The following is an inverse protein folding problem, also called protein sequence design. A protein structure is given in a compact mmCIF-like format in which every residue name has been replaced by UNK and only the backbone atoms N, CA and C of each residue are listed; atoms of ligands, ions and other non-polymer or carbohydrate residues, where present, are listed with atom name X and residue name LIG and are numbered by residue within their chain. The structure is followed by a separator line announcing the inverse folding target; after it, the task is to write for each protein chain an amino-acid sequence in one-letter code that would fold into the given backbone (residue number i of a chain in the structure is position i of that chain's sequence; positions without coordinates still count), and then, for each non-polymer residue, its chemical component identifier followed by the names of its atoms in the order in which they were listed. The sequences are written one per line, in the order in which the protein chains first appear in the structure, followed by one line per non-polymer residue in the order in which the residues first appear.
data_IF_985940867613
#
_entry.id   IF_985940867613
#
_cell.length_a   1.000
_cell.length_b   1.000
_cell.length_c   1.000
_cell.angle_alpha   90.00
_cell.angle_beta   90.00
_cell.angle_gamma   90.00
#
_symmetry.space_group_name_H-M   'P 1'
#
loop_
_entity.id
_entity.type
_entity.pdbx_description
1 polymer ?
#
# COMPACT_ATOMS: atom_id res chain seq x y z
N UNK A 1 -1.99 14.04 -29.11
CA UNK A 1 -1.07 13.37 -28.73
C UNK A 1 -1.44 12.86 -27.29
N UNK A 2 -1.75 13.44 -26.67
CA UNK A 2 -1.91 12.94 -24.83
C UNK A 2 -3.63 11.97 -25.06
N UNK A 3 -4.45 12.41 -25.25
CA UNK A 3 -5.64 11.14 -25.64
C UNK A 3 -5.11 10.13 -26.05
N UNK A 4 -3.83 10.05 -27.18
CA UNK A 4 -3.73 8.49 -27.91
C UNK A 4 -2.73 7.67 -26.73
N UNK A 5 -2.14 8.39 -25.14
CA UNK A 5 -1.45 7.62 -24.09
C UNK A 5 -2.81 7.11 -23.56
N UNK A 6 -3.84 8.46 -23.28
CA UNK A 6 -4.91 8.27 -22.30
C UNK A 6 -5.81 6.37 -23.35
N UNK A 7 -5.79 6.38 -24.46
CA UNK A 7 -6.10 5.63 -25.22
C UNK A 7 -5.81 4.18 -24.98
N UNK A 8 -4.58 4.45 -24.72
CA UNK A 8 -3.01 3.26 -24.07
C UNK A 8 -3.31 2.74 -22.68
N UNK A 9 -3.43 3.66 -22.37
CA UNK A 9 -3.66 3.56 -20.39
C UNK A 9 -4.89 3.13 -20.37
N UNK A 10 -6.20 3.23 -21.08
CA UNK A 10 -7.27 2.79 -21.45
C UNK A 10 -7.33 1.13 -21.19
N UNK A 11 -6.44 0.95 -22.66
CA UNK A 11 -6.77 -0.59 -23.10
C UNK A 11 -5.74 -1.10 -22.18
N UNK A 12 -4.69 -0.93 -21.63
CA UNK A 12 -4.04 -1.40 -20.61
C UNK A 12 -4.98 -2.07 -19.55
N UNK A 13 -5.81 -0.86 -19.34
CA UNK A 13 -6.75 -1.21 -18.08
C UNK A 13 -7.55 -1.87 -17.87
N UNK A 14 -8.06 -2.18 -18.94
CA UNK A 14 -9.05 -3.38 -19.72
C UNK A 14 -8.46 -4.49 -19.85
N UNK A 15 -7.42 -4.41 -20.37
CA UNK A 15 -6.87 -5.93 -20.83
C UNK A 15 -6.68 -6.73 -18.77
N UNK A 16 -5.59 -5.98 -18.01
CA UNK A 16 -5.16 -6.07 -17.13
C UNK A 16 -6.12 -6.75 -15.99
N UNK A 17 -7.33 -5.54 -16.27
CA UNK A 17 -8.26 -5.86 -15.18
C UNK A 17 -8.84 -7.39 -15.54
N UNK A 18 -9.44 -7.50 -16.90
CA UNK A 18 -9.98 -8.59 -17.32
C UNK A 18 -9.27 -10.00 -16.93
N UNK A 19 -8.09 -9.99 -17.21
CA UNK A 19 -7.19 -10.98 -17.11
C UNK A 19 -6.83 -11.39 -15.09
N UNK A 20 -7.26 -10.36 -14.84
CA UNK A 20 -6.67 -10.18 -12.69
C UNK A 20 -8.04 -10.61 -12.48
N UNK A 21 -8.87 -9.90 -12.72
CA UNK A 21 -10.82 -10.92 -12.64
C UNK A 21 -10.93 -11.89 -13.17
N UNK A 22 -10.07 -12.36 -14.00
CA UNK A 22 -11.14 -13.72 -14.62
C UNK A 22 -9.39 -15.43 -14.37
N UNK A 23 -8.89 -14.49 -14.15
CA UNK A 23 -7.82 -15.93 -13.52
C UNK A 23 -7.08 -15.64 -12.62
N UNK A 24 -7.18 -14.19 -12.00
CA UNK A 24 -5.70 -13.95 -10.79
C UNK A 24 -4.51 -13.66 -11.60
N UNK A 25 -4.02 -13.67 -12.45
CA UNK A 25 -3.11 -13.23 -12.99
C UNK A 25 -2.81 -11.86 -13.98
N UNK A 26 -2.04 -11.35 -14.18
CA UNK A 26 -0.93 -10.37 -15.29
C UNK A 26 -0.42 -10.66 -15.96
N UNK A 27 -0.98 -10.97 -17.20
CA UNK A 27 0.11 -11.04 -18.45
C UNK A 27 0.77 -10.14 -19.24
N UNK A 28 2.08 -10.22 -18.87
CA UNK A 28 3.21 -8.98 -18.85
C UNK A 28 2.79 -8.68 -20.62
N UNK A 29 2.25 -9.65 -21.73
CA UNK A 29 2.38 -8.73 -22.53
C UNK A 29 1.06 -7.57 -22.76
N UNK A 30 0.30 -7.66 -21.69
CA UNK A 30 -0.76 -6.58 -21.65
C UNK A 30 0.18 -5.39 -20.84
N UNK A 31 1.19 -5.33 -20.77
CA UNK A 31 1.43 -4.34 -20.14
C UNK A 31 3.32 -3.35 -20.49
N UNK A 32 3.92 -4.79 -21.12
CA UNK A 32 4.89 -4.45 -21.67
C UNK A 32 5.09 -3.23 -22.47
N UNK A 33 4.54 -4.09 -23.95
CA UNK A 33 4.48 -3.28 -24.91
C UNK A 33 3.89 -1.80 -25.24
N UNK A 34 2.69 -1.35 -23.57
CA UNK A 34 2.57 -0.25 -23.45
C UNK A 34 3.39 0.58 -22.78
N UNK A 35 4.72 -0.14 -22.14
CA UNK A 35 5.76 0.41 -21.44
C UNK A 35 6.42 1.03 -22.70
N UNK A 36 6.75 0.27 -23.40
CA UNK A 36 8.19 0.98 -24.42
C UNK A 36 7.50 1.72 -25.02
N UNK A 37 6.10 1.61 -25.72
CA UNK A 37 5.42 3.07 -26.23
C UNK A 37 5.78 4.81 -25.68
N UNK A 38 5.17 4.42 -24.20
CA UNK A 38 5.22 5.32 -23.47
C UNK A 38 6.48 5.71 -23.20
N UNK A 39 7.93 4.84 -23.12
CA UNK A 39 9.05 5.45 -22.69
C UNK A 39 9.64 5.84 -24.48
N UNK A 40 9.89 5.47 -25.35
CA UNK A 40 9.85 6.12 -26.64
C UNK A 40 9.22 7.11 -27.18
N UNK A 41 7.77 7.29 -26.99
CA UNK A 41 7.36 8.73 -27.12
C UNK A 41 7.51 9.46 -26.42
N UNK A 42 8.31 9.63 -25.12
CA UNK A 42 8.99 10.96 -24.26
C UNK A 42 10.07 10.44 -24.42
N UNK A 43 10.96 9.70 -25.41
CA UNK A 43 12.39 9.78 -25.64
C UNK A 43 12.04 10.74 -27.19
N UNK A 44 11.46 10.44 -28.18
CA UNK A 44 11.19 11.25 -28.92
C UNK A 44 10.96 12.88 -28.60
N UNK A 45 10.33 13.04 -27.76
CA UNK A 45 9.34 14.13 -27.87
C UNK A 45 10.16 15.27 -26.82
N UNK A 46 11.12 14.41 -25.78
CA UNK A 46 12.52 15.22 -25.16
C UNK A 46 12.96 15.69 -26.10
N UNK A 47 13.42 14.51 -26.99
CA UNK A 47 14.51 15.25 -28.24
C UNK A 47 14.17 16.46 -29.06
N UNK A 48 13.28 16.24 -29.59
CA UNK A 48 12.08 17.15 -30.33
C UNK A 48 12.55 18.79 -29.65
N UNK A 49 12.03 18.68 -28.10
CA UNK A 49 12.20 20.28 -27.52
C UNK A 49 13.81 20.21 -26.95
N UNK A 50 14.78 19.23 -27.23
CA UNK A 50 16.05 19.86 -26.48
C UNK A 50 16.16 19.49 -25.07
N UNK A 51 15.28 18.85 -24.64
CA UNK A 51 14.98 18.47 -23.06
C UNK A 51 15.26 17.15 -22.31
N UNK A 52 16.31 16.63 -22.20
CA UNK A 52 16.91 15.40 -21.86
C UNK A 52 16.08 14.85 -20.58
N UNK A 53 15.85 15.83 -19.59
CA UNK A 53 15.20 14.92 -18.29
C UNK A 53 13.92 14.53 -18.54
N UNK A 54 12.92 15.84 -19.59
CA UNK A 54 11.73 15.04 -20.39
C UNK A 54 11.74 14.32 -21.10
N UNK A 55 12.90 13.47 -21.66
CA UNK A 55 13.31 12.27 -22.91
C UNK A 55 13.13 11.14 -21.99
N UNK A 56 14.03 11.01 -20.79
CA UNK A 56 14.12 9.95 -20.20
C UNK A 56 12.92 10.09 -19.10
N UNK A 57 11.72 10.62 -18.99
CA UNK A 57 10.90 11.03 -18.09
C UNK A 57 9.88 9.85 -18.20
N UNK A 58 9.56 9.00 -18.99
CA UNK A 58 9.11 7.44 -19.26
C UNK A 58 9.62 6.60 -18.45
N UNK A 59 11.41 6.30 -18.47
CA UNK A 59 11.75 5.45 -17.37
C UNK A 59 12.20 5.45 -16.03
N UNK A 60 11.71 7.26 -16.19
CA UNK A 60 11.96 7.62 -14.62
C UNK A 60 10.98 7.35 -13.64
N UNK A 61 9.45 7.66 -14.61
CA UNK A 61 8.56 7.31 -14.11
C UNK A 61 8.16 5.44 -13.78
N UNK A 62 8.74 4.65 -15.03
CA UNK A 62 8.94 3.67 -14.73
C UNK A 62 9.51 2.87 -13.48
N UNK A 63 10.85 3.54 -13.27
CA UNK A 63 11.26 3.23 -11.59
C UNK A 63 10.89 3.76 -10.62
N UNK A 64 10.24 4.66 -10.64
CA UNK A 64 9.40 5.84 -9.55
C UNK A 64 7.94 4.62 -9.13
N UNK A 65 7.36 3.89 -10.26
CA UNK A 65 5.90 3.10 -10.20
C UNK A 65 6.89 2.03 -9.71
N UNK A 66 8.00 1.08 -10.34
CA UNK A 66 8.10 -0.33 -9.80
C UNK A 66 8.99 0.30 -8.50
N UNK A 67 9.25 1.27 -7.97
CA UNK A 67 9.90 1.43 -6.79
C UNK A 67 8.82 0.96 -5.22
N UNK A 68 8.41 1.95 -5.64
CA UNK A 68 7.08 2.25 -4.97
C UNK A 68 5.92 0.68 -4.78
N UNK A 69 5.84 0.21 -6.29
CA UNK A 69 4.72 -1.09 -6.07
C UNK A 69 5.91 -2.15 -5.19
N UNK A 70 6.95 -1.93 -5.84
CA UNK A 70 7.91 -3.12 -4.93
C UNK A 70 7.99 -3.15 -3.39
N UNK A 71 7.98 -1.94 -3.08
CA UNK A 71 7.94 -1.20 -1.55
C UNK A 71 6.33 -1.61 -1.03
N UNK A 72 5.62 -1.64 -1.50
CA UNK A 72 4.24 -2.47 -1.29
C UNK A 72 4.01 -4.25 -1.14
N UNK A 73 4.76 -4.35 -2.04
CA UNK A 73 5.17 -5.90 -2.35
C UNK A 73 5.44 -6.70 -0.91
N UNK A 74 6.60 -6.00 -0.72
CA UNK A 74 7.51 -6.21 0.66
C UNK A 74 6.55 -6.07 1.91
N UNK A 75 5.61 -4.90 2.15
CA UNK A 75 4.92 -4.93 3.21
C UNK A 75 3.37 -6.01 3.13
N UNK A 76 3.94 -6.88 1.93
CA UNK A 76 2.94 -7.84 1.75
C UNK A 76 1.12 -7.68 1.51
N UNK A 77 1.06 -6.11 0.67
CA UNK A 77 0.11 -5.12 0.14
C UNK A 77 -0.49 -5.86 -0.76
N UNK A 78 0.46 -6.33 -1.89
CA UNK A 78 0.34 -6.19 -3.06
C UNK A 78 0.99 -8.04 -3.45
N UNK A 79 0.42 -8.20 -4.82
CA UNK A 79 1.33 -9.44 -5.60
C UNK A 79 2.12 -8.69 -6.91
N UNK A 80 3.10 -9.10 -6.93
CA UNK A 80 4.21 -8.85 -7.72
C UNK A 80 3.34 -8.35 -9.12
N UNK A 81 2.17 -8.61 -10.10
CA UNK A 81 1.49 -8.01 -11.21
C UNK A 81 1.24 -6.67 -11.02
N UNK A 82 0.38 -6.80 -9.94
CA UNK A 82 0.23 -4.81 -9.13
C UNK A 82 1.40 -3.96 -9.15
N UNK A 83 3.00 -4.28 -8.89
CA UNK A 83 3.73 -3.59 -9.07
C UNK A 83 4.27 -3.25 -10.74
N UNK A 84 4.13 -4.15 -11.59
CA UNK A 84 4.16 -3.85 -13.20
C UNK A 84 3.11 -3.29 -13.21
N UNK A 85 1.66 -3.26 -12.98
CA UNK A 85 0.63 -2.37 -13.89
C UNK A 85 0.88 -1.19 -13.07
N UNK A 86 1.30 -0.64 -11.85
CA UNK A 86 1.76 0.07 -11.64
C UNK A 86 3.14 0.79 -12.13
N UNK A 87 4.19 0.35 -12.22
CA UNK A 87 5.24 0.93 -13.10
C UNK A 87 4.84 0.97 -14.53
N UNK A 88 3.95 0.03 -15.28
CA UNK A 88 3.82 0.69 -16.43
C UNK A 88 2.87 1.72 -17.17
N UNK A 89 1.50 1.92 -15.81
CA UNK A 89 1.60 3.08 -16.24
C UNK A 89 2.02 4.37 -15.30
N UNK A 90 3.34 4.34 -14.39
CA UNK A 90 3.81 5.30 -14.08
C UNK A 90 4.58 5.60 -15.74
N UNK A 91 5.36 4.80 -15.70
CA UNK A 91 6.00 4.78 -17.46
C UNK A 91 4.70 5.70 -18.81
N UNK A 92 4.01 5.02 -18.61
CA UNK A 92 3.03 5.90 -19.71
C UNK A 92 2.68 7.17 -19.27
N UNK A 93 2.46 7.47 -18.25
CA UNK A 93 2.11 8.70 -17.56
C UNK A 93 2.85 9.12 -16.73
N UNK A 94 4.39 9.54 -16.57
CA UNK A 94 5.30 9.90 -15.71
C UNK A 94 5.24 11.51 -15.41
N UNK A 95 3.59 12.29 -15.92
CA UNK A 95 3.31 13.58 -15.45
C UNK A 95 1.94 13.73 -15.67
N UNK A 96 1.68 14.30 -14.56
CA UNK A 96 -0.21 14.55 -14.49
C UNK A 96 -0.31 15.31 -15.69
N UNK A 97 -2.04 14.35 -16.15
CA UNK A 97 -2.61 14.54 -17.55
C UNK A 97 -2.95 16.25 -17.51
N UNK A 98 -3.21 16.90 -18.65
CA UNK A 98 -3.61 18.03 -19.12
C UNK A 98 -4.89 18.24 -18.61
N UNK A 99 -5.63 17.32 -18.88
CA UNK A 99 -7.21 17.20 -18.78
C UNK A 99 -7.46 17.20 -16.91
N UNK A 100 -6.26 16.52 -15.89
CA UNK A 100 -6.60 16.86 -14.84
C UNK A 100 -6.71 18.05 -14.52
N UNK A 101 -8.05 18.30 -13.60
CA UNK A 101 -8.35 19.44 -12.58
C UNK A 101 -7.48 19.88 -11.46
N UNK A 102 -7.00 18.36 -10.40
CA UNK A 102 -5.85 19.15 -9.31
C UNK A 102 -4.63 18.31 -9.85
N UNK A 103 -3.28 19.43 -10.07
CA UNK A 103 -2.30 18.56 -10.49
C UNK A 103 -1.31 18.63 -9.06
N UNK A 104 -1.04 17.49 -8.16
CA UNK A 104 -0.05 17.65 -7.60
C UNK A 104 1.43 18.48 -7.94
N UNK A 105 1.86 19.20 -7.33
CA UNK A 105 3.16 19.37 -7.68
C UNK A 105 4.86 18.29 -8.09
N UNK A 106 4.72 17.39 -6.93
CA UNK A 106 5.48 16.63 -7.77
C UNK A 106 5.05 15.53 -8.94
N UNK A 107 3.96 15.64 -9.62
CA UNK A 107 3.50 15.27 -10.48
C UNK A 107 3.68 16.10 -12.02
N UNK A 108 3.87 17.20 -11.62
CA UNK A 108 3.89 18.02 -12.73
C UNK A 108 5.34 18.62 -12.79
N UNK A 109 6.53 18.99 -11.85
CA UNK A 109 7.45 19.75 -12.12
C UNK A 109 8.49 17.96 -12.03
N UNK A 110 8.17 17.30 -11.70
CA UNK A 110 8.85 15.49 -11.75
C UNK A 110 8.22 14.50 -12.12
N UNK A 111 8.72 13.60 -12.65
CA UNK A 111 8.50 12.33 -13.14
C UNK A 111 7.32 11.19 -12.06
N UNK A 112 6.94 12.46 -10.97
CA UNK A 112 6.27 10.86 -10.07
C UNK A 112 4.79 10.89 -10.13
N UNK A 113 4.74 11.52 -10.66
CA UNK A 113 2.78 10.97 -11.33
C UNK A 113 2.19 9.15 -10.45
N UNK A 114 3.22 8.43 -10.37
CA UNK A 114 3.33 7.12 -9.88
C UNK A 114 2.60 7.53 -8.14
N UNK A 115 2.59 8.59 -7.41
CA UNK A 115 2.48 8.93 -6.37
C UNK A 115 0.78 8.87 -6.41
N UNK A 116 0.88 9.67 -7.60
CA UNK A 116 -0.69 9.92 -8.02
C UNK A 116 -1.89 8.92 -8.20
N UNK A 117 -1.25 7.76 -9.12
CA UNK A 117 -1.48 6.77 -9.25
C UNK A 117 -1.85 5.96 -8.10
N UNK A 118 -0.56 5.41 -7.36
CA UNK A 118 -1.29 4.91 -5.82
C UNK A 118 -2.31 5.26 -5.03
N UNK A 119 -2.14 6.90 -4.53
CA UNK A 119 -3.24 7.11 -3.81
C UNK A 119 -4.48 7.02 -4.32
N UNK A 120 -4.69 7.65 -5.96
CA UNK A 120 -5.90 7.34 -6.10
C UNK A 120 -6.54 5.55 -6.23
N UNK A 121 -5.60 5.03 -6.56
CA UNK A 121 -6.30 3.46 -6.54
C UNK A 121 -6.66 3.05 -4.83
N UNK A 122 -5.84 3.50 -3.88
CA UNK A 122 -6.08 2.77 -3.14
C UNK A 122 -7.49 4.05 -1.82
N UNK A 123 -7.77 5.23 -2.33
CA UNK A 123 -8.62 6.05 -1.93
C UNK A 123 -9.87 5.69 -2.89
N UNK A 124 -9.55 5.33 -4.39
CA UNK A 124 -11.08 5.19 -5.39
C UNK A 124 -11.47 3.58 -4.86
N UNK A 125 -10.73 2.43 -4.33
CA UNK A 125 -11.49 1.35 -4.18
C UNK A 125 -11.87 1.22 -2.87
N UNK A 126 -11.77 2.63 -1.48
CA UNK A 126 -12.12 2.06 -0.55
C UNK A 126 -13.65 2.21 -0.17
N UNK A 127 -14.18 2.65 -0.82
CA UNK A 127 -15.53 2.76 -0.86
C UNK A 127 -16.43 0.71 -1.12
N UNK A 128 -15.40 0.46 -2.23
CA UNK A 128 -16.01 -0.88 -2.27
C UNK A 128 -15.26 -1.98 -1.39
N UNK A 129 -14.15 -1.85 -0.83
CA UNK A 129 -13.66 -2.82 0.00
C UNK A 129 -14.43 -2.64 1.21
N UNK A 130 -14.84 -1.38 1.71
CA UNK A 130 -15.60 -0.96 2.90
C UNK A 130 -16.94 -1.58 2.81
N UNK A 131 -17.52 -1.81 1.51
CA UNK A 131 -19.36 -2.57 1.59
C UNK A 131 -18.51 -3.54 1.53
N UNK A 132 -17.94 -4.55 1.12
CA UNK A 132 -17.31 -6.08 0.78
C UNK A 132 -17.35 -7.10 2.41
N UNK A 133 -16.10 -5.56 2.73
CA UNK A 133 -15.83 -6.42 4.34
C UNK A 133 -16.94 -6.45 5.29
N UNK A 134 -17.88 -5.22 5.26
CA UNK A 134 -18.77 -5.35 6.12
C UNK A 134 -19.69 -6.09 6.10
N UNK A 135 -19.82 -6.39 4.04
CA UNK A 135 -21.24 -7.20 3.97
C UNK A 135 -20.37 -9.11 4.49
N UNK A 136 -19.34 -8.95 3.64
CA UNK A 136 -18.55 -10.35 4.05
C UNK A 136 -18.70 -11.00 5.52
N UNK A 137 -18.72 -9.63 6.65
CA UNK A 137 -18.29 -9.91 8.03
C UNK A 137 -19.47 -10.31 8.47
N UNK A 138 -21.09 -9.16 8.24
CA UNK A 138 -22.40 -9.85 8.58
C UNK A 138 -22.42 -11.21 8.36
N UNK A 139 -22.19 -11.50 7.11
CA UNK A 139 -22.78 -12.86 6.27
C UNK A 139 -22.19 -13.58 6.98
N UNK A 140 -20.60 -13.86 7.40
CA UNK A 140 -19.88 -14.86 8.35
C UNK A 140 -20.60 -14.65 9.83
N UNK A 141 -21.37 -13.82 10.50
CA UNK A 141 -21.60 -13.80 11.42
C UNK A 141 -20.98 -12.92 12.30
N UNK A 142 -19.58 -12.48 11.98
CA UNK A 142 -18.27 -12.06 12.38
C UNK A 142 -18.59 -10.86 13.32
N UNK A 143 -19.42 -10.41 13.92
CA UNK A 143 -20.22 -9.21 14.72
C UNK A 143 -18.70 -8.41 15.40
N UNK A 144 -17.65 -9.54 16.53
CA UNK A 144 -16.53 -9.09 16.86
C UNK A 144 -15.82 -8.21 16.30
N UNK A 145 -15.63 -8.74 15.46
CA UNK A 145 -13.81 -8.45 13.85
C UNK A 145 -14.32 -7.12 13.96
N UNK A 146 -16.11 -7.05 13.18
CA UNK A 146 -16.61 -5.70 12.83
C UNK A 146 -16.43 -4.84 13.74
N UNK A 147 -16.33 -4.91 15.22
CA UNK A 147 -16.09 -3.98 16.15
C UNK A 147 -14.65 -3.50 16.03
N UNK A 148 -13.77 -4.25 15.75
CA UNK A 148 -12.42 -4.49 16.06
C UNK A 148 -11.76 -3.35 14.67
N UNK A 149 -12.84 -3.62 13.23
CA UNK A 149 -12.05 -2.34 12.54
C UNK A 149 -12.28 -0.79 13.43
N UNK A 150 -13.22 -0.53 13.85
CA UNK A 150 -13.89 0.03 14.34
C UNK A 150 -13.37 1.03 15.72
N UNK A 151 -12.39 0.28 16.39
CA UNK A 151 -11.99 0.20 17.42
C UNK A 151 -10.56 0.23 17.39
N UNK A 152 -9.96 -1.25 17.16
CA UNK A 152 -8.71 -1.21 16.95
C UNK A 152 -7.41 0.10 16.68
N UNK A 153 -6.65 0.08 17.51
CA UNK A 153 -5.37 1.18 17.33
C UNK A 153 -6.31 2.86 17.52
N UNK A 154 -7.10 2.87 17.74
CA UNK A 154 -7.90 4.22 17.92
C UNK A 154 -6.97 5.07 19.12
N UNK A 155 -6.24 4.67 20.25
CA UNK A 155 -5.73 5.39 21.25
C UNK A 155 -4.52 5.78 19.86
N UNK A 156 -3.95 4.98 19.09
CA UNK A 156 -2.64 5.34 18.45
C UNK A 156 -3.40 6.37 17.21
N UNK A 157 -4.16 6.59 17.25
CA UNK A 157 -4.59 7.50 15.81
C UNK A 157 -5.02 8.59 16.77
N UNK A 158 -5.30 8.94 18.02
CA UNK A 158 -5.10 10.19 18.89
C UNK A 158 -3.35 10.24 19.47
N UNK A 159 -3.14 9.34 19.77
CA UNK A 159 -1.31 9.68 19.68
C UNK A 159 -0.73 9.99 18.92
N UNK A 160 -1.12 10.01 17.53
CA UNK A 160 -0.34 10.32 16.95
C UNK A 160 -0.57 11.98 16.27
N UNK A 161 -1.76 12.09 16.15
CA UNK A 161 -2.41 12.85 15.75
C UNK A 161 -1.55 13.95 17.31
N UNK A 162 -1.64 13.84 18.14
CA UNK A 162 -0.89 14.83 18.73
C UNK A 162 0.52 14.88 18.84
N UNK A 163 0.80 13.98 18.72
CA UNK A 163 2.00 13.61 18.69
C UNK A 163 3.01 14.85 17.26
N UNK A 164 2.12 15.10 16.22
CA UNK A 164 2.13 16.04 15.19
C UNK A 164 2.12 17.43 15.57
N UNK A 165 1.07 17.75 16.43
CA UNK A 165 0.91 18.85 17.61
C UNK A 165 2.82 19.41 17.93
N UNK A 166 3.14 18.12 18.73
CA UNK A 166 4.19 18.53 19.41
C UNK A 166 5.51 19.06 18.32
N UNK A 167 5.34 17.88 17.19
CA UNK A 167 6.68 18.12 16.30
C UNK A 167 6.69 19.82 15.47
N UNK A 168 4.80 19.68 15.48
CA UNK A 168 4.57 21.30 14.56
C UNK A 168 5.22 22.64 15.56
N UNK A 169 4.60 22.39 17.53
CA UNK A 169 5.41 23.52 17.79
C UNK A 169 6.81 23.28 18.14
N UNK A 170 7.52 22.32 18.26
CA UNK A 170 8.96 22.39 17.93
C UNK A 170 9.36 23.26 16.80
N UNK A 171 8.87 23.27 15.56
CA UNK A 171 9.02 23.61 14.03
C UNK A 171 9.28 25.03 15.15
N UNK A 172 7.52 25.13 15.33
CA UNK A 172 7.52 27.09 15.29
C UNK A 172 8.20 27.36 16.60
N UNK A 173 8.59 26.50 17.85
CA UNK A 173 9.44 27.17 18.49
C UNK A 173 10.79 27.14 17.56
N UNK A 174 11.63 26.59 17.20
CA UNK A 174 12.82 26.53 16.48
C UNK A 174 12.42 27.90 15.27
N UNK A 175 11.46 28.50 14.87
CA UNK A 175 11.55 29.54 14.11
C UNK A 175 11.30 31.19 14.95
N UNK A 176 10.65 30.87 15.50
CA UNK A 176 10.63 32.32 16.63
C UNK A 176 11.53 32.44 17.60
N UNK A 177 11.90 31.44 17.90
CA UNK A 177 13.45 31.56 18.95
C UNK A 177 14.48 31.81 18.48
N UNK A 178 14.91 30.85 17.40
CA UNK A 178 15.97 30.64 17.04
C UNK A 178 15.96 31.40 15.45
N UNK A 179 14.84 31.66 15.21
CA UNK A 179 15.06 31.95 13.54
C UNK A 179 15.25 31.38 12.61
N UNK A 180 14.90 29.66 12.74
CA UNK A 180 15.57 28.71 11.91
C UNK A 180 14.72 28.47 10.96
N UNK A 181 14.65 28.89 9.82
CA UNK A 181 13.46 28.23 9.07
C UNK A 181 13.63 27.08 8.14
N UNK A 182 13.48 25.83 8.58
CA UNK A 182 14.39 25.07 7.75
C UNK A 182 13.39 24.45 6.68
N UNK A 183 14.05 24.11 5.48
CA UNK A 183 13.39 23.55 4.35
C UNK A 183 12.44 22.65 4.82
N UNK A 184 10.95 22.29 3.22
CA UNK A 184 9.99 21.14 3.86
C UNK A 184 10.40 20.38 3.97
N UNK A 185 11.29 19.66 3.30
CA UNK A 185 11.52 18.52 3.54
C UNK A 185 12.51 17.76 4.42
N UNK A 186 12.89 19.05 5.35
CA UNK A 186 13.90 18.56 6.37
C UNK A 186 12.52 18.73 7.46
N UNK A 187 11.64 19.65 7.45
CA UNK A 187 10.88 19.71 8.71
C UNK A 187 9.48 18.31 8.64
N UNK A 188 9.64 17.66 7.16
CA UNK A 188 8.69 16.00 7.05
C UNK A 188 9.54 15.49 7.71
N UNK A 189 11.16 15.15 7.09
CA UNK A 189 12.25 14.24 7.30
C UNK A 189 12.26 14.29 8.73
N UNK A 190 11.79 15.40 9.99
CA UNK A 190 12.61 15.59 10.95
C UNK A 190 11.38 15.32 11.77
N UNK A 191 9.85 15.67 11.38
CA UNK A 191 8.40 15.33 12.11
C UNK A 191 8.69 13.52 12.47
N UNK A 192 9.20 12.93 10.91
CA UNK A 192 9.07 11.30 11.03
C UNK A 192 9.82 10.79 12.40
N UNK A 193 11.29 11.83 12.85
CA UNK A 193 12.17 11.46 13.81
C UNK A 193 11.35 11.76 15.40
N UNK A 194 11.13 12.65 15.28
CA UNK A 194 10.43 13.29 16.37
C UNK A 194 9.36 12.25 16.85
N UNK A 195 8.43 11.97 15.74
CA UNK A 195 7.29 10.72 16.06
C UNK A 195 8.00 9.68 16.50
N UNK A 196 8.98 8.88 16.06
CA UNK A 196 10.13 7.89 16.26
C UNK A 196 10.31 7.99 17.84
N UNK A 197 10.70 8.95 17.84
CA UNK A 197 11.14 9.10 19.57
C UNK A 197 10.33 9.36 20.44
N UNK A 198 8.80 10.02 20.19
CA UNK A 198 7.99 10.36 20.88
C UNK A 198 6.93 8.86 21.13
N UNK A 199 7.17 7.95 20.10
CA UNK A 199 6.74 6.69 19.77
C UNK A 199 7.34 6.05 21.14
N UNK A 200 8.35 6.28 21.39
CA UNK A 200 9.23 5.67 22.61
C UNK A 200 8.88 5.91 24.22
N UNK A 201 8.27 7.02 23.70
CA UNK A 201 7.60 8.11 25.40
C UNK A 201 6.35 7.92 25.74
N UNK A 202 5.83 7.20 25.13
CA UNK A 202 4.13 7.17 24.75
C UNK A 202 3.06 8.30 26.16
N UNK A 203 3.35 8.11 27.19
CA UNK A 203 3.03 8.81 28.52
C UNK A 203 2.88 10.53 28.20
N UNK A 204 4.54 10.52 28.14
CA UNK A 204 4.85 11.93 27.90
C UNK A 204 4.59 12.42 27.19
N UNK A 205 4.90 11.85 25.72
CA UNK A 205 4.54 12.76 24.59
C UNK A 205 2.93 12.70 24.38
N UNK A 206 2.30 12.01 24.85
CA UNK A 206 0.25 12.10 25.18
C UNK A 206 -0.02 13.25 26.07
N UNK A 207 1.05 13.31 27.03
CA UNK A 207 1.06 14.51 28.27
C UNK A 207 1.51 15.88 27.11
N UNK A 208 2.51 15.69 26.40
CA UNK A 208 3.29 17.20 26.10
C UNK A 208 2.26 17.53 24.45
N UNK A 209 1.83 16.54 24.02
CA UNK A 209 1.17 16.69 22.77
C UNK A 209 -0.79 17.52 23.21
N UNK A 210 -1.17 17.35 24.54
CA UNK A 210 -2.27 17.68 25.07
C UNK A 210 -1.91 19.13 25.24
N UNK A 211 -0.94 19.14 26.25
CA UNK A 211 -0.53 20.63 26.37
C UNK A 211 -0.16 21.42 25.22
N UNK A 212 0.34 21.44 24.03
CA UNK A 212 0.97 21.77 22.90
C UNK A 212 -0.51 22.30 22.61
N UNK A 213 -1.83 20.96 22.18
CA UNK A 213 -3.04 21.37 21.97
C UNK A 213 -3.91 22.43 22.39
N UNK A 214 -3.50 22.51 23.74
CA UNK A 214 -4.37 23.39 23.86
C UNK A 214 -3.66 24.66 24.22
N UNK A 215 -2.43 25.10 24.36
CA UNK A 215 -1.93 26.28 23.87
C UNK A 215 -1.78 26.94 23.09
N UNK A 216 -2.22 26.11 21.88
CA UNK A 216 -2.58 26.65 20.25
C UNK A 216 -3.46 27.29 20.15
N UNK A 217 -4.46 25.91 21.06
CA UNK A 217 -6.34 26.62 21.29
C UNK A 217 -5.79 27.82 21.78
N UNK A 218 -5.33 28.05 22.62
CA UNK A 218 -5.24 29.23 23.31
C UNK A 218 -5.15 31.04 22.49
N UNK A 219 -3.99 30.47 21.73
CA UNK A 219 -2.99 31.17 21.41
C UNK A 219 -3.81 31.70 19.31
N UNK A 220 -4.46 30.93 18.39
CA UNK A 220 -4.76 30.53 17.74
C UNK A 220 -6.21 30.49 17.79
N UNK A 221 -6.82 30.37 18.58
CA UNK A 221 -8.22 30.06 18.53
C UNK A 221 -9.03 28.56 18.27
N UNK A 222 -10.19 28.74 17.88
CA UNK A 222 -11.24 27.74 17.47
C UNK A 222 -10.88 27.14 16.18
N UNK A 223 -10.38 27.90 14.99
CA UNK A 223 -10.00 27.50 14.21
C UNK A 223 -8.90 26.39 14.14
N UNK A 224 -7.74 26.49 15.43
CA UNK A 224 -6.69 25.36 15.57
C UNK A 224 -7.41 24.35 15.90
N UNK A 225 -8.44 23.88 16.48
CA UNK A 225 -9.00 22.55 17.27
C UNK A 225 -9.34 21.90 16.02
N UNK A 226 -10.25 23.30 15.25
CA UNK A 226 -11.07 22.50 13.94
C UNK A 226 -10.05 21.58 13.31
N UNK A 227 -8.67 22.73 12.62
CA UNK A 227 -7.48 21.64 11.80
C UNK A 227 -7.09 19.91 12.80
N UNK A 228 -6.65 20.04 14.24
CA UNK A 228 -6.90 19.18 14.74
C UNK A 228 -7.86 18.04 14.52
N UNK A 229 -9.17 18.47 14.55
CA UNK A 229 -10.39 17.08 14.04
C UNK A 229 -10.32 16.79 13.16
N UNK A 230 -10.11 17.69 11.97
CA UNK A 230 -9.80 17.89 10.60
C UNK A 230 -8.42 16.47 10.70
N UNK A 231 -7.44 16.44 11.13
CA UNK A 231 -6.27 15.68 11.14
C UNK A 231 -6.79 14.22 11.40
N UNK A 232 -7.61 14.19 12.84
CA UNK A 232 -7.99 13.28 13.71
C UNK A 232 -9.21 12.26 12.70
N UNK A 233 -9.71 13.17 11.96
CA UNK A 233 -10.77 12.27 10.94
C UNK A 233 -9.80 11.67 9.89
N UNK A 234 -8.97 12.51 9.64
CA UNK A 234 -8.53 11.75 7.96
C UNK A 234 -7.22 10.72 8.40
N UNK A 235 -6.38 10.87 9.70
CA UNK A 235 -5.94 9.46 10.59
C UNK A 235 -7.17 8.26 10.91
N UNK A 236 -8.10 8.89 11.26
CA UNK A 236 -9.34 7.25 11.76
C UNK A 236 -9.71 6.99 10.06
N UNK A 237 -10.20 8.02 9.26
CA UNK A 237 -10.32 6.95 7.96
C UNK A 237 -9.54 6.53 7.19
N UNK A 238 -7.82 6.79 7.83
CA UNK A 238 -6.61 5.86 7.50
C UNK A 238 -6.59 4.30 8.18
N UNK A 239 -6.80 4.69 9.49
CA UNK A 239 -7.11 3.98 10.58
C UNK A 239 -8.20 2.70 9.62
N UNK A 240 -8.85 3.02 9.58
CA UNK A 240 -10.48 2.62 9.37
C UNK A 240 -10.17 1.62 7.72
N UNK A 241 -9.51 2.37 7.10
CA UNK A 241 -8.79 1.69 5.96
C UNK A 241 -7.76 0.53 6.28
N UNK A 242 -7.17 0.26 7.06
CA UNK A 242 -5.75 -0.69 7.28
C UNK A 242 -6.62 -1.52 8.33
N UNK A 243 -7.07 -1.31 8.78
CA UNK A 243 -8.11 -2.75 9.77
C UNK A 243 -9.12 -3.25 9.00
N UNK A 244 -9.75 -2.82 7.69
CA UNK A 244 -11.13 -3.18 7.03
C UNK A 244 -9.74 -4.01 6.09
N UNK A 245 -8.55 -3.77 5.90
CA UNK A 245 -7.98 -4.74 4.51
C UNK A 245 -7.34 -5.88 5.59
N UNK A 246 -7.52 -5.34 6.77
CA UNK A 246 -6.52 -6.61 7.91
C UNK A 246 -7.66 -7.88 7.92
N UNK A 247 -8.68 -6.92 8.45
CA UNK A 247 -9.59 -8.01 8.49
C UNK A 247 -10.43 -8.75 7.39
N UNK A 248 -10.35 -8.48 6.20
CA UNK A 248 -10.56 -8.84 5.04
C UNK A 248 -9.63 -10.03 4.63
N UNK A 249 -8.29 -9.97 5.19
CA UNK A 249 -7.23 -10.82 4.71
C UNK A 249 -7.17 -11.87 5.71
N UNK A 250 -7.53 -11.62 7.05
CA UNK A 250 -7.95 -12.80 7.63
C UNK A 250 -8.78 -13.49 7.92
N UNK A 251 -9.93 -12.78 7.55
CA UNK A 251 -11.22 -13.67 7.85
C UNK A 251 -12.22 -14.26 6.60
N UNK A 252 -11.87 -13.06 5.57
CA UNK A 252 -13.14 -12.88 4.32
C UNK A 252 -12.13 -13.55 3.11
N UNK A 253 -11.07 -13.34 2.97
CA UNK A 253 -10.21 -13.87 1.61
C UNK A 253 -9.15 -15.57 2.31
N UNK A 254 -9.59 -15.62 3.15
CA UNK A 254 -9.18 -17.16 4.08
C UNK A 254 -10.28 -18.06 3.82
N UNK A 255 -9.44 -19.34 2.78
CA UNK A 255 -10.40 -20.27 2.76
C UNK A 255 -9.83 -21.63 3.39
N UNK A 256 -10.02 -22.60 4.13
CA UNK A 256 -9.87 -23.95 4.61
C UNK A 256 -10.07 -24.86 3.47
N UNK A 257 -9.17 -25.51 2.77
CA UNK A 257 -9.41 -26.42 1.48
C UNK A 257 -8.77 -28.03 1.74
N UNK A 258 -9.30 -29.18 1.59
CA UNK A 258 -8.23 -30.01 1.47
C UNK A 258 -7.80 -30.46 0.38
N UNK A 259 -6.76 -31.22 0.12
CA UNK A 259 -5.19 -31.29 -0.69
C UNK A 259 -5.97 -31.79 -1.62
N UNK A 260 -7.06 -32.46 -2.21
CA UNK A 260 -7.58 -32.94 -3.40
C UNK A 260 -8.39 -31.28 -4.03
N UNK A 261 -8.57 -30.44 -3.44
CA UNK A 261 -9.75 -29.23 -3.93
C UNK A 261 -8.34 -28.29 -4.09
N UNK A 262 -7.25 -28.24 -3.60
CA UNK A 262 -5.84 -27.26 -4.09
C UNK A 262 -5.60 -27.34 -5.44
N UNK A 263 -5.92 -26.24 -6.26
CA UNK A 263 -5.56 -25.83 -7.50
C UNK A 263 -3.81 -25.65 -7.31
N UNK A 264 -3.54 -25.53 -8.81
CA UNK A 264 -2.54 -24.98 -9.25
C UNK A 264 -2.61 -23.38 -9.03
N UNK A 265 -1.83 -22.73 -8.85
CA UNK A 265 -1.63 -21.77 -8.50
C UNK A 265 -2.69 -21.09 -7.09
N UNK A 266 -3.07 -22.00 -6.52
CA UNK A 266 -3.53 -21.45 -5.14
C UNK A 266 -2.60 -20.85 -4.10
N UNK A 267 -2.47 -20.19 -3.45
CA UNK A 267 -1.51 -19.45 -2.35
C UNK A 267 -1.94 -19.67 -1.24
N UNK A 268 -1.09 -20.84 -0.63
CA UNK A 268 -1.28 -20.90 0.85
C UNK A 268 -0.74 -19.74 1.70
N UNK A 269 -1.34 -20.28 3.05
CA UNK A 269 -1.34 -19.13 3.72
C UNK A 269 0.20 -19.62 5.23
N UNK A 270 0.34 -20.67 4.73
CA UNK A 270 1.46 -20.99 5.56
C UNK A 270 2.33 -21.78 4.66
N UNK A 271 3.96 -22.23 5.57
CA UNK A 271 5.09 -22.84 5.13
C UNK A 271 4.95 -24.34 5.80
N UNK A 272 5.60 -24.93 4.19
CA UNK A 272 5.55 -26.18 4.59
C UNK A 272 6.71 -26.66 4.39
N UNK A 273 7.52 -27.67 5.44
CA UNK A 273 8.56 -27.67 5.28
C UNK A 273 9.17 -28.59 5.83
N UNK A 274 10.81 -29.80 5.48
CA UNK A 274 11.09 -30.68 6.22
C UNK A 274 12.14 -30.42 7.39
N UNK A 275 12.26 -30.87 8.26
CA UNK A 275 13.42 -30.39 9.15
C UNK A 275 13.34 -32.08 9.88
N UNK A 276 14.65 -32.26 9.61
CA UNK A 276 15.32 -33.45 10.51
C UNK A 276 14.20 -34.71 9.93
N UNK A 277 13.35 -34.60 8.89
CA UNK A 277 12.48 -35.80 8.59
C UNK A 277 11.55 -35.81 8.81
N UNK A 278 10.85 -34.53 9.91
CA UNK A 278 9.30 -34.23 10.22
C UNK A 278 9.01 -32.93 9.31
N UNK A 279 7.56 -33.35 9.06
CA UNK A 279 7.05 -32.12 8.14
C UNK A 279 6.37 -31.02 9.48
N UNK A 280 6.86 -29.91 9.08
CA UNK A 280 6.17 -28.77 10.30
C UNK A 280 5.49 -27.34 8.77
N UNK A 281 4.58 -27.24 9.99
CA UNK A 281 4.01 -25.60 9.46
C UNK A 281 4.27 -24.72 9.94
N UNK A 282 4.78 -23.67 9.51
CA UNK A 282 5.01 -22.29 9.88
C UNK A 282 3.73 -21.42 9.53
N UNK A 283 2.96 -20.52 10.13
CA UNK A 283 1.83 -19.62 9.95
C UNK A 283 1.78 -18.54 10.10
N UNK A 284 3.56 -18.13 10.68
CA UNK A 284 3.05 -16.72 11.23
C UNK A 284 3.38 -15.74 10.04
N UNK A 285 3.39 -14.84 10.30
CA UNK A 285 2.98 -13.70 8.60
C UNK A 285 4.78 -13.08 9.08
N UNK A 286 4.80 -12.53 7.75
CA UNK A 286 5.92 -11.61 7.88
C UNK A 286 6.05 -10.21 9.03
N UNK A 287 5.19 -9.77 8.79
CA UNK A 287 5.46 -8.54 9.70
C UNK A 287 5.43 -9.23 11.87
N UNK A 288 5.06 -10.69 11.63
CA UNK A 288 5.21 -11.07 13.09
C UNK A 288 6.68 -11.41 13.38
N UNK A 289 7.02 -11.77 11.82
CA UNK A 289 8.61 -12.02 11.95
C UNK A 289 9.48 -11.18 11.75
N UNK A 290 9.15 -10.38 11.53
CA UNK A 290 9.82 -8.69 11.11
C UNK A 290 9.61 -7.78 12.62
N UNK A 291 8.64 -7.95 13.15
CA UNK A 291 8.41 -7.65 14.50
C UNK A 291 9.09 -8.64 15.60
N UNK A 292 9.08 -9.74 15.44
CA UNK A 292 10.20 -10.06 16.40
C UNK A 292 11.54 -10.08 15.96
N UNK A 293 12.04 -10.31 14.60
CA UNK A 293 13.77 -9.96 14.45
C UNK A 293 13.91 -8.60 14.92
N UNK A 294 13.33 -7.56 14.72
CA UNK A 294 13.70 -6.21 15.59
C UNK A 294 13.87 -6.07 16.93
N UNK A 295 12.68 -7.04 17.24
CA UNK A 295 12.87 -7.13 19.28
C UNK A 295 14.02 -8.34 19.79
N UNK A 296 14.42 -9.06 18.94
CA UNK A 296 15.64 -10.11 18.73
C UNK A 296 16.89 -9.62 18.39
N UNK A 297 16.77 -8.46 17.58
CA UNK A 297 17.92 -8.00 16.95
C UNK A 297 18.78 -9.20 15.97
N UNK A 298 17.84 -9.89 15.54
CA UNK A 298 18.59 -10.95 14.52
C UNK A 298 18.23 -11.08 13.49
N UNK A 299 18.58 -10.18 12.54
CA UNK A 299 18.38 -10.12 10.91
C UNK A 299 17.81 -11.72 10.16
N UNK A 300 18.18 -12.49 10.31
CA UNK A 300 18.31 -13.89 10.02
C UNK A 300 16.93 -14.42 10.20
N UNK A 301 16.05 -13.93 11.00
CA UNK A 301 14.67 -14.67 11.51
C UNK A 301 13.51 -13.97 9.98
N UNK A 302 14.29 -12.54 9.61
CA UNK A 302 13.47 -12.04 8.14
C UNK A 302 13.91 -12.93 6.77
N UNK A 303 14.66 -13.98 6.54
CA UNK A 303 14.85 -14.98 5.55
C UNK A 303 14.95 -16.44 6.64
N UNK A 304 13.56 -16.87 6.92
CA UNK A 304 14.08 -17.91 7.25
C UNK A 304 14.55 -19.14 6.10
N UNK A 305 15.72 -19.35 6.48
CA UNK A 305 16.36 -20.94 5.68
C UNK A 305 15.74 -22.36 6.09
N UNK A 306 14.49 -22.01 5.82
CA UNK A 306 13.55 -23.34 5.66
C UNK A 306 14.50 -24.54 4.98
N UNK A 307 15.15 -25.67 5.22
CA UNK A 307 15.78 -26.56 4.55
C UNK A 307 14.32 -27.28 3.98
N UNK A 308 14.94 -27.90 3.13
CA UNK A 308 13.37 -28.76 2.58
C UNK A 308 12.16 -28.09 2.11
N UNK A 309 12.00 -26.79 1.83
CA UNK A 309 10.52 -26.01 1.75
C UNK A 309 10.17 -26.67 0.70
N UNK A 310 9.21 -27.52 1.08
CA UNK A 310 7.83 -28.29 0.31
C UNK A 310 7.16 -27.11 -0.43
N UNK A 311 6.33 -26.34 0.04
CA UNK A 311 5.49 -24.77 -0.07
C UNK A 311 5.64 -24.48 0.74
N UNK A 312 5.26 -22.75 -0.02
CA UNK A 312 5.41 -21.29 0.56
C UNK A 312 4.34 -20.48 0.23
N UNK A 313 3.79 -19.35 1.26
CA UNK A 313 3.08 -18.60 0.92
C UNK A 313 3.34 -17.38 -0.18
N UNK A 314 4.10 -17.88 -1.13
CA UNK A 314 4.47 -17.03 -2.25
C UNK A 314 3.65 -16.66 -3.11
N UNK A 315 3.44 -15.25 -3.59
CA UNK A 315 2.06 -14.60 -4.30
C UNK A 315 2.50 -15.46 -5.74
N UNK A 316 3.30 -16.18 -6.45
CA UNK A 316 3.36 -16.91 -7.01
C UNK A 316 2.45 -18.49 -7.16
N UNK A 317 1.59 -18.54 -6.35
CA UNK A 317 0.82 -19.45 -5.77
C UNK A 317 1.46 -20.99 -5.79
N UNK A 318 1.11 -22.79 -5.82
CA UNK A 318 1.65 -23.52 -5.47
C UNK A 318 1.74 -24.39 -6.92
N UNK A 319 2.62 -25.10 -7.81
CA UNK A 319 2.70 -25.54 -8.59
C UNK A 319 2.21 -27.21 -8.35
N UNK A 320 2.47 -27.71 -9.54
CA UNK A 320 1.53 -29.19 -9.78
C UNK A 320 2.41 -29.73 -9.10
N UNK A 321 3.88 -29.94 -9.27
CA UNK A 321 4.84 -30.64 -8.82
C UNK A 321 4.43 -30.63 -7.21
N UNK A 322 4.44 -29.60 -6.42
CA UNK A 322 4.34 -29.11 -5.11
C UNK A 322 2.91 -30.20 -4.54
N UNK A 323 1.81 -29.78 -5.65
CA UNK A 323 0.54 -30.10 -5.12
C UNK A 323 0.91 -31.70 -4.70
N UNK A 324 1.09 -32.33 -5.73
CA UNK A 324 1.30 -34.16 -6.01
C UNK A 324 2.47 -34.54 -4.58
N UNK A 325 3.48 -33.47 -4.14
CA UNK A 325 4.22 -33.81 -3.26
C UNK A 325 3.38 -33.85 -1.92
N UNK A 326 2.09 -32.48 -1.82
CA UNK A 326 0.98 -32.61 -0.38
C UNK A 326 0.31 -33.51 -0.63
N UNK A 327 0.03 -33.86 -1.77
CA UNK A 327 -1.16 -35.29 -1.81
C UNK A 327 -0.75 -36.53 -1.17
N UNK A 328 0.76 -37.01 -1.62
CA UNK A 328 1.31 -38.10 -1.05
C UNK A 328 1.56 -38.26 0.27
N UNK A 329 2.43 -36.59 1.10
CA UNK A 329 2.36 -36.57 2.19
C UNK A 329 1.06 -36.56 3.13
N UNK A 330 0.06 -36.29 2.63
CA UNK A 330 -1.72 -36.30 3.33
C UNK A 330 -1.95 -37.90 3.43
N UNK A 331 -1.22 -38.58 2.47
CA UNK A 331 -1.94 -39.92 2.54
C UNK A 331 -0.99 -41.26 3.13
N UNK A 332 0.31 -40.49 3.15
CA UNK A 332 1.39 -41.01 4.31
C UNK A 332 1.10 -40.43 5.79
N UNK A 333 -0.24 -39.66 5.78
CA UNK A 333 -0.37 -39.41 7.36
C UNK A 333 0.58 -38.36 8.09
N UNK A 334 1.56 -38.17 7.44
CA UNK A 334 2.58 -37.31 7.68
C UNK A 334 2.15 -35.72 8.07
N UNK A 335 0.67 -35.06 7.21
CA UNK A 335 0.16 -33.75 7.26
C UNK A 335 -1.50 -34.02 7.31
N UNK A 336 -1.58 -32.83 8.26
CA UNK A 336 -3.21 -32.86 7.90
C UNK A 336 -3.80 -32.91 6.99
N UNK A 337 -5.45 -33.39 6.30
CA UNK A 337 -5.69 -32.69 4.81
C UNK A 337 -6.62 -31.51 5.30
N UNK A 338 -6.09 -30.55 6.21
CA UNK A 338 -6.81 -28.88 5.87
C UNK A 338 -5.47 -28.16 5.53
N UNK A 339 -5.54 -27.22 4.69
CA UNK A 339 -4.78 -26.45 3.96
C UNK A 339 -5.35 -24.83 4.02
N UNK A 340 -4.64 -23.87 4.57
CA UNK A 340 -5.05 -22.54 4.65
C UNK A 340 -4.83 -21.81 3.16
N UNK A 341 -5.73 -21.46 2.28
CA UNK A 341 -5.39 -20.73 0.69
C UNK A 341 -5.74 -19.29 0.91
N UNK A 342 -5.43 -18.56 0.79
CA UNK A 342 -5.67 -17.36 0.44
C UNK A 342 -5.97 -16.81 -0.64
N UNK A 343 -7.39 -15.99 -0.80
CA UNK A 343 -7.99 -15.75 -2.27
C UNK A 343 -7.01 -14.15 -2.80
N UNK A 344 -6.31 -14.26 -3.22
CA UNK A 344 -5.60 -12.78 -3.92
C UNK A 344 -7.15 -12.08 -4.21
N UNK A 345 -7.21 -10.39 -4.19
CA UNK A 345 -7.92 -9.74 -3.99
C UNK A 345 -7.18 -8.99 -5.79
N UNK A 346 -8.41 -8.77 -6.43
CA UNK A 346 -8.07 -8.41 -7.92
C UNK A 346 -8.11 -7.31 -7.62
N UNK A 347 -6.26 -6.46 -7.78
CA UNK A 347 -6.17 -5.05 -7.43
C UNK A 347 -5.68 -4.06 -8.64
N UNK A 348 -5.65 -4.79 -10.00
CA UNK A 348 -6.13 -4.17 -11.46
C UNK A 348 -7.01 -3.52 -11.57
N UNK A 349 -7.93 -3.74 -11.33
CA UNK A 349 -9.44 -2.80 -11.57
C UNK A 349 -9.21 -1.89 -10.50
N UNK A 350 -8.54 -1.63 -9.62
CA UNK A 350 -8.15 -0.80 -8.70
C UNK A 350 -6.98 0.66 -9.12
N UNK A 351 -6.28 -0.02 -9.87
CA UNK A 351 -5.34 0.67 -10.09
C UNK A 351 -5.69 0.98 -11.39
N UNK A 352 -6.65 1.00 -12.27
CA UNK A 352 -7.16 1.13 -13.52
C UNK A 352 -8.08 2.42 -13.03
N UNK A 353 -9.12 1.87 -11.89
CA UNK A 353 -9.73 3.18 -11.59
C UNK A 353 -8.93 4.55 -11.09
N UNK A 354 -7.77 4.14 -9.99
CA UNK A 354 -6.52 5.11 -9.95
C UNK A 354 -5.83 6.06 -11.18
N UNK A 355 -5.94 5.30 -11.99
CA UNK A 355 -5.94 5.93 -13.65
C UNK A 355 -6.59 6.97 -14.10
N UNK A 356 -7.83 6.51 -14.05
CA UNK A 356 -8.78 6.82 -15.01
C UNK A 356 -9.44 8.65 -13.95
N UNK A 357 -8.96 8.47 -12.06
CA UNK A 357 -9.23 9.40 -11.50
C UNK A 357 -8.30 10.35 -11.71
N UNK A 358 -7.09 9.48 -12.01
CA UNK A 358 -5.68 10.74 -12.27
C UNK A 358 -5.91 11.40 -13.54
N UNK A 359 -6.46 11.13 -14.74
CA UNK A 359 -6.64 11.59 -16.13
C UNK A 359 -7.52 13.06 -15.69
N UNK A 360 -8.91 12.47 -15.12
CA UNK A 360 -10.13 13.40 -15.23
C UNK A 360 -10.45 14.54 -14.21
N UNK A 361 -10.02 13.86 -12.82
CA UNK A 361 -9.96 14.47 -11.46
C UNK A 361 -9.02 15.23 -11.24
N UNK A 362 -7.85 14.37 -11.40
CA UNK A 362 -6.20 14.41 -10.96
C UNK A 362 -6.17 13.62 -9.63
N UNK A 363 -5.16 14.83 -8.22
CA UNK A 363 -4.82 13.79 -7.81
C UNK A 363 -5.51 13.68 -6.68
N UNK A 364 -6.01 13.16 -5.81
CA UNK A 364 -7.19 13.28 -4.63
C UNK A 364 -6.98 13.09 -3.72
N UNK A 365 -5.30 12.59 -3.17
CA UNK A 365 -4.10 12.94 -2.18
C UNK A 365 -3.70 14.07 -2.12
N UNK A 366 -3.70 15.15 -3.16
CA UNK A 366 -3.67 16.10 -3.07
C UNK A 366 -4.53 17.49 -2.63
N UNK A 367 -5.63 16.78 -3.09
CA UNK A 367 -6.63 17.55 -2.95
C UNK A 367 -6.92 17.54 -1.46
N UNK A 368 -7.38 16.08 -1.03
CA UNK A 368 -7.30 15.98 0.58
C UNK A 368 -6.60 16.82 1.94
N UNK A 369 -4.90 16.85 1.17
CA UNK A 369 -3.77 18.07 1.31
C UNK A 369 -4.06 19.51 1.67
N UNK A 370 -5.01 19.62 0.31
CA UNK A 370 -4.93 21.11 -0.32
C UNK A 370 -7.04 21.44 1.18
N UNK A 371 -7.50 20.46 1.03
CA UNK A 371 -8.49 20.74 2.08
C UNK A 371 -8.60 20.80 3.82
N UNK A 372 -7.54 19.99 3.72
CA UNK A 372 -6.88 20.35 5.20
C UNK A 372 -5.53 21.34 5.31
N UNK A 373 -5.35 22.20 4.42
CA UNK A 373 -4.33 23.36 4.94
C UNK A 373 -5.56 24.25 4.86
N UNK A 374 -6.69 23.98 4.52
CA UNK A 374 -7.69 25.39 3.87
C UNK A 374 -7.90 26.45 2.92
N UNK A 375 -7.45 25.39 1.87
CA UNK A 375 -6.73 26.05 0.61
C UNK A 375 -7.71 24.99 -0.23
#
# INVERSE_FOLDING_TARGET
MELFLVALGVIMGILTSYTDIKTGFIDDKHVFPFVALGIVYYMYKGLKVGDLFYAFSGLMGLGAGFLLGYFMYLMGGWASGDVVILAGYSALFPYASEFAKIKAPYAVYYPLHALTLLFNSIIGVFPFLFIYALGGLIVKKKIDKLKIVFTENLTLTIELALWIMVSLGLFIALQYYFGITLHPLIRWIGTLVILGILGKYKKASNILGTIMLAVFTYIVGFVFLLSFAKLLIVFYIFKVFFSIVKVLREEILIEKKPVENLKEWDILGEWIYEKNGEILRDRESFIDKFKKALATGNLSLLKPHYEGIIASPTAEGLTKEQIEKLKKLVEEGKLENEFIVRKAMPFAPALFLGFLISVFYGDLFWLLLQKMSGL
#
